data_IF_628902800844
#
_entry.id   IF_628902800844
#
_cell.length_a   1.000
_cell.length_b   1.000
_cell.length_c   1.000
_cell.angle_alpha   90.00
_cell.angle_beta   90.00
_cell.angle_gamma   90.00
#
_symmetry.space_group_name_H-M   'P 1'
#
loop_
_entity.id
_entity.type
_entity.pdbx_description
1 polymer ?
#
# COMPACT_ATOMS: atom_id res chain seq x y z
N UNK A 1 -3.61 -11.67 -10.80
CA UNK A 1 -3.90 -10.16 -11.21
C UNK A 1 -5.30 -9.78 -11.32
N UNK A 2 -6.33 -10.37 -11.95
CA UNK A 2 -7.72 -10.08 -12.47
C UNK A 2 -8.30 -9.97 -10.71
N UNK A 3 -8.10 -10.96 -10.16
CA UNK A 3 -8.91 -11.03 -8.62
C UNK A 3 -7.93 -9.48 -7.88
N UNK A 4 -6.86 -9.25 -7.75
CA UNK A 4 -6.43 -8.04 -7.39
C UNK A 4 -6.68 -7.17 -7.39
N UNK A 5 -7.17 -6.37 -9.09
CA UNK A 5 -7.51 -5.17 -9.46
C UNK A 5 -9.54 -5.29 -8.81
N UNK A 6 -10.15 -6.49 -8.85
CA UNK A 6 -11.38 -6.52 -8.29
C UNK A 6 -11.43 -6.31 -7.06
N UNK A 7 -10.53 -6.20 -6.46
CA UNK A 7 -10.24 -6.13 -4.40
C UNK A 7 -10.36 -4.76 -4.59
N UNK A 8 -9.03 -3.88 -5.18
CA UNK A 8 -8.70 -3.11 -5.16
C UNK A 8 -8.91 -2.02 -5.97
N UNK A 9 -9.73 -2.25 -6.83
CA UNK A 9 -10.84 -0.81 -7.78
C UNK A 9 -9.67 -0.92 -9.15
N UNK A 10 -7.81 -0.56 -8.79
CA UNK A 10 -6.68 -0.28 -9.65
C UNK A 10 -7.17 -0.55 -10.78
N UNK A 11 -6.85 0.27 -11.48
CA UNK A 11 -6.97 0.02 -13.58
C UNK A 11 -5.49 -0.93 -13.76
N UNK A 12 -5.73 -1.83 -14.55
CA UNK A 12 -4.50 -2.73 -15.39
C UNK A 12 -4.32 -2.24 -16.70
N UNK A 13 -5.38 -1.14 -17.17
CA UNK A 13 -5.27 -0.65 -18.40
C UNK A 13 -4.42 0.08 -18.74
N UNK A 14 -3.12 0.62 -17.90
CA UNK A 14 -1.51 2.08 -18.12
C UNK A 14 -1.13 0.75 -19.30
N UNK A 15 -0.68 1.90 -20.53
CA UNK A 15 0.47 1.94 -21.30
C UNK A 15 2.04 2.74 -20.66
N UNK A 16 1.70 3.39 -19.78
CA UNK A 16 3.24 4.20 -19.64
C UNK A 16 3.56 3.07 -18.00
N UNK A 17 4.99 2.80 -18.21
CA UNK A 17 5.45 2.28 -17.16
C UNK A 17 6.28 3.45 -16.21
N UNK A 18 6.85 3.46 -15.51
CA UNK A 18 7.16 4.81 -14.35
C UNK A 18 8.30 5.21 -15.09
N UNK A 19 9.16 4.65 -15.95
CA UNK A 19 10.61 4.43 -16.80
C UNK A 19 10.15 5.97 -17.81
N UNK A 20 8.97 5.82 -18.25
CA UNK A 20 8.71 7.15 -19.00
C UNK A 20 8.85 8.47 -18.44
N UNK A 21 8.22 8.34 -17.08
CA UNK A 21 8.05 9.30 -16.36
C UNK A 21 9.44 10.49 -15.82
N UNK A 22 10.79 9.75 -16.04
CA UNK A 22 11.77 9.85 -15.71
C UNK A 22 12.44 11.91 -15.93
N UNK A 23 11.49 12.38 -16.94
CA UNK A 23 11.97 13.71 -17.66
C UNK A 23 11.57 14.61 -17.77
N UNK A 24 10.01 14.49 -16.73
CA UNK A 24 9.25 15.50 -16.52
C UNK A 24 9.49 16.55 -15.32
N UNK A 25 9.96 17.59 -15.74
CA UNK A 25 10.36 18.54 -14.82
C UNK A 25 9.58 18.71 -14.08
N UNK A 26 9.27 18.47 -12.61
CA UNK A 26 8.82 18.14 -11.25
C UNK A 26 8.72 19.60 -10.67
N UNK A 27 7.26 20.75 -11.31
CA UNK A 27 6.88 22.06 -10.81
C UNK A 27 6.66 21.90 -9.40
N UNK A 28 5.98 20.53 -8.92
CA UNK A 28 5.81 20.61 -7.57
C UNK A 28 6.82 20.30 -6.71
N UNK A 29 7.81 19.32 -6.85
CA UNK A 29 9.21 19.37 -6.08
C UNK A 29 9.88 20.61 -6.07
N UNK A 30 10.01 21.64 -7.44
CA UNK A 30 10.84 22.95 -7.32
C UNK A 30 9.58 24.05 -6.83
N UNK A 31 8.24 23.99 -6.14
CA UNK A 31 7.43 24.86 -5.59
C UNK A 31 7.35 24.59 -3.80
N UNK A 32 7.38 23.10 -3.51
CA UNK A 32 6.69 22.95 -2.51
C UNK A 32 8.13 22.23 -1.50
N UNK A 33 9.31 21.96 -2.39
CA UNK A 33 10.18 20.49 -2.01
C UNK A 33 11.75 20.99 -2.16
N UNK A 34 12.10 22.45 -2.78
CA UNK A 34 13.01 23.05 -3.46
C UNK A 34 14.30 23.39 -2.37
N UNK A 35 13.77 23.35 -1.13
CA UNK A 35 14.46 23.22 0.06
C UNK A 35 15.14 21.65 0.50
N UNK A 36 14.70 20.56 0.11
CA UNK A 36 15.24 19.43 0.10
C UNK A 36 15.77 18.51 -0.68
N UNK A 37 16.82 18.32 -0.70
CA UNK A 37 17.35 17.27 -1.67
C UNK A 37 16.82 16.53 -2.30
N UNK A 38 16.29 15.27 -1.13
CA UNK A 38 15.67 13.91 -1.34
C UNK A 38 13.72 14.56 -0.22
N UNK A 39 12.71 14.04 -1.35
CA UNK A 39 11.45 14.17 -0.43
C UNK A 39 11.15 12.90 -0.05
N UNK A 40 10.71 12.99 1.19
CA UNK A 40 10.37 11.74 2.12
C UNK A 40 8.61 12.15 2.67
N UNK A 41 8.17 11.01 2.79
CA UNK A 41 6.38 11.58 2.92
C UNK A 41 6.40 11.88 4.55
N UNK A 42 7.63 12.52 5.38
CA UNK A 42 7.25 13.43 6.26
C UNK A 42 7.18 15.18 5.60
N UNK A 43 8.22 15.19 4.46
CA UNK A 43 8.23 16.05 4.01
C UNK A 43 6.83 16.70 3.39
N UNK A 44 6.08 15.76 2.95
CA UNK A 44 5.02 15.79 2.17
C UNK A 44 4.05 16.27 3.26
N UNK A 45 3.95 15.35 4.15
CA UNK A 45 3.13 15.74 5.54
C UNK A 45 3.29 17.34 6.01
N UNK A 46 4.67 17.82 6.13
CA UNK A 46 4.74 18.92 6.52
C UNK A 46 3.94 20.06 5.65
N UNK A 47 4.19 20.08 4.55
CA UNK A 47 3.33 20.57 3.20
C UNK A 47 2.22 20.22 3.52
N UNK A 48 1.23 19.53 3.54
CA UNK A 48 -0.02 19.56 3.61
C UNK A 48 -0.53 19.82 5.27
N UNK A 49 0.03 20.12 6.16
CA UNK A 49 -0.31 20.81 7.56
C UNK A 49 -0.19 22.35 7.49
N UNK A 50 0.59 22.77 6.28
CA UNK A 50 1.12 24.10 6.46
C UNK A 50 0.74 24.85 4.83
N UNK A 51 -0.38 24.38 4.30
CA UNK A 51 -0.69 25.14 3.10
C UNK A 51 -1.12 26.85 3.26
N UNK A 52 -0.53 27.42 2.50
CA UNK A 52 -1.25 28.99 2.74
C UNK A 52 -2.74 28.75 2.36
N UNK A 53 -3.77 29.60 2.84
CA UNK A 53 -5.34 30.03 2.77
C UNK A 53 -5.20 29.82 1.25
N UNK A 54 -4.17 30.71 0.57
CA UNK A 54 -4.77 30.92 -0.85
C UNK A 54 -4.03 29.72 -1.91
N UNK A 55 -3.71 29.12 -1.45
CA UNK A 55 -3.28 27.98 -2.18
C UNK A 55 -4.42 26.84 -3.27
N UNK A 56 -4.09 26.38 -4.42
CA UNK A 56 -5.16 26.27 -5.35
C UNK A 56 -5.67 24.92 -5.56
N UNK A 57 -6.79 24.43 -5.80
CA UNK A 57 -6.80 23.28 -4.94
C UNK A 57 -6.45 21.96 -6.04
N UNK A 58 -6.30 22.17 -6.90
CA UNK A 58 -5.28 20.98 -7.58
C UNK A 58 -4.35 21.06 -7.42
N UNK A 59 -3.41 21.87 -6.54
CA UNK A 59 -2.12 21.68 -5.68
C UNK A 59 -2.63 20.39 -4.41
N UNK A 60 -3.44 21.07 -3.73
CA UNK A 60 -4.11 20.61 -2.68
C UNK A 60 -3.77 18.76 -3.22
N UNK A 61 -5.00 19.06 -4.25
CA UNK A 61 -4.80 17.62 -4.51
C UNK A 61 -4.03 16.37 -4.93
N UNK A 62 -3.04 17.24 -5.28
CA UNK A 62 -1.65 16.40 -5.71
C UNK A 62 -0.96 16.30 -4.45
N UNK A 63 -0.81 16.99 -3.50
CA UNK A 63 0.12 16.44 -2.12
C UNK A 63 -0.60 15.62 -1.66
N UNK A 64 -2.34 15.83 -1.47
CA UNK A 64 -2.79 15.02 -0.82
C UNK A 64 -3.23 13.24 -1.44
N UNK A 65 -2.67 13.44 -2.81
CA UNK A 65 -2.50 11.90 -3.79
C UNK A 65 -0.87 11.36 -3.16
N UNK A 66 0.15 12.52 -3.18
CA UNK A 66 1.24 12.03 -2.65
C UNK A 66 1.73 11.55 -1.16
N UNK A 67 0.56 11.47 -0.27
CA UNK A 67 0.54 11.62 1.40
C UNK A 67 -0.45 10.02 1.21
N UNK A 68 -1.35 10.01 -0.09
CA UNK A 68 -2.12 8.71 -0.15
C UNK A 68 -1.46 7.26 -0.75
N UNK A 69 -0.52 8.07 -1.94
CA UNK A 69 0.08 7.08 -2.76
C UNK A 69 1.62 6.41 -1.77
N UNK A 70 1.81 7.38 -1.34
CA UNK A 70 3.67 7.18 -0.83
C UNK A 70 3.59 6.19 0.13
N UNK A 71 3.30 6.87 1.42
CA UNK A 71 2.99 5.55 2.29
C UNK A 71 1.79 4.12 2.69
N UNK A 72 0.82 4.72 1.99
CA UNK A 72 -0.29 3.40 1.53
C UNK A 72 -0.24 2.16 0.46
N UNK A 73 -0.22 3.19 -0.63
CA UNK A 73 -0.25 2.65 -2.01
C UNK A 73 0.94 1.48 -1.86
N UNK A 74 1.96 2.08 -1.51
CA UNK A 74 3.58 2.15 -2.07
C UNK A 74 4.30 1.42 -0.70
N UNK A 75 3.53 0.88 -0.13
CA UNK A 75 3.72 0.86 1.77
C UNK A 75 5.18 -0.22 1.02
N UNK A 76 6.44 0.30 2.16
CA UNK A 76 7.89 -0.13 2.60
C UNK A 76 7.84 0.00 3.91
N UNK A 77 8.67 -1.00 5.08
CA UNK A 77 9.08 -1.23 6.09
C UNK A 77 9.96 0.01 6.76
N UNK A 78 10.37 0.59 5.69
CA UNK A 78 11.36 2.22 6.21
C UNK A 78 10.63 3.00 5.27
N UNK A 79 10.99 4.35 5.56
CA UNK A 79 10.15 5.57 5.28
C UNK A 79 11.31 5.46 4.00
N UNK A 80 10.88 5.74 2.66
CA UNK A 80 11.81 5.57 1.64
C UNK A 80 11.53 6.80 0.94
N UNK A 81 12.54 7.24 0.59
CA UNK A 81 12.52 8.89 -0.46
C UNK A 81 11.05 8.29 -1.63
N UNK A 82 10.71 9.49 -2.15
CA UNK A 82 9.86 9.44 -2.69
C UNK A 82 10.03 9.57 -4.10
N UNK A 83 9.78 8.33 -4.81
CA UNK A 83 10.50 8.67 -6.41
C UNK A 83 10.17 9.94 -7.51
N UNK A 84 10.70 10.31 -7.59
CA UNK A 84 10.99 11.24 -8.73
C UNK A 84 9.97 10.84 -9.91
N UNK A 85 9.98 9.98 -10.48
CA UNK A 85 8.73 9.46 -11.24
C UNK A 85 7.43 9.55 -10.85
N UNK A 86 7.42 9.24 -9.57
CA UNK A 86 6.04 9.26 -9.03
C UNK A 86 5.73 11.15 -8.79
N UNK A 87 6.48 11.60 -8.65
CA UNK A 87 5.92 13.02 -8.42
C UNK A 87 5.80 13.99 -9.96
N UNK A 88 6.60 13.42 -10.76
CA UNK A 88 6.04 13.39 -12.12
C UNK A 88 4.78 12.91 -12.77
N UNK A 89 4.54 11.57 -12.34
CA UNK A 89 3.01 11.44 -12.31
C UNK A 89 2.01 12.05 -11.78
N UNK A 90 2.25 12.34 -10.81
CA UNK A 90 1.19 13.43 -9.68
C UNK A 90 1.13 14.66 -10.46
N UNK A 91 1.97 15.02 -11.02
CA UNK A 91 2.19 16.70 -11.30
C UNK A 91 1.74 16.88 -12.71
N UNK A 92 1.88 15.93 -13.78
CA UNK A 92 0.87 15.82 -15.11
C UNK A 92 -0.34 15.69 -14.80
N UNK A 93 -0.65 14.85 -13.57
CA UNK A 93 -2.26 14.72 -13.17
C UNK A 93 -2.79 13.61 -14.22
N UNK A 94 -1.91 13.08 -15.40
CA UNK A 94 -2.05 12.23 -15.48
C UNK A 94 -1.78 10.51 -14.71
N UNK A 95 -3.00 10.63 -14.00
CA UNK A 95 -3.30 9.47 -12.95
C UNK A 95 -3.89 8.36 -13.68
N UNK A 96 -4.72 8.58 -14.59
CA UNK A 96 -5.37 7.25 -15.44
C UNK A 96 -4.58 6.99 -16.35
N UNK A 97 -3.39 7.31 -16.84
CA UNK A 97 -2.47 6.92 -17.72
C UNK A 97 -1.32 5.51 -16.98
N UNK A 98 -1.06 5.93 -16.33
CA UNK A 98 -0.61 4.90 -15.34
C UNK A 98 -1.14 3.66 -14.49
N UNK A 99 -0.44 2.34 -15.10
CA UNK A 99 -1.27 1.35 -14.34
C UNK A 99 -0.92 1.00 -13.32
N UNK A 100 -1.84 1.65 -12.18
CA UNK A 100 -1.55 1.38 -10.94
C UNK A 100 -1.83 -0.09 -10.07
N UNK A 101 -2.56 -0.74 -10.74
CA UNK A 101 -3.03 -1.98 -10.32
C UNK A 101 -2.09 -3.00 -10.78
N UNK A 102 -1.45 -3.20 -12.06
CA UNK A 102 -0.56 -4.01 -12.19
C UNK A 102 1.50 -3.72 -11.85
N UNK A 103 1.01 -2.39 -11.76
CA UNK A 103 2.66 -1.96 -10.91
C UNK A 103 2.58 -2.27 -9.40
N UNK A 104 1.53 -2.13 -8.98
CA UNK A 104 1.05 -2.65 -7.67
C UNK A 104 1.30 -3.73 -7.00
N UNK A 105 0.47 -4.55 -8.09
CA UNK A 105 0.50 -6.09 -8.15
C UNK A 105 2.07 -6.31 -7.87
N UNK A 106 2.83 -6.50 -9.23
CA UNK A 106 3.92 -7.05 -9.74
C UNK A 106 4.58 -6.94 -8.27
N UNK A 107 5.00 -5.39 -7.69
CA UNK A 107 6.19 -5.36 -6.73
C UNK A 107 5.55 -5.80 -5.62
N UNK A 108 4.03 -6.33 -4.91
CA UNK A 108 3.23 -6.64 -3.61
C UNK A 108 4.11 -8.00 -3.91
N UNK A 109 3.78 -8.98 -4.91
CA UNK A 109 3.66 -10.31 -5.46
C UNK A 109 5.47 -10.58 -5.68
N UNK A 110 5.85 -9.49 -6.11
CA UNK A 110 7.40 -10.17 -5.66
C UNK A 110 8.23 -10.10 -4.74
N UNK A 111 7.66 -9.00 -3.69
CA UNK A 111 7.89 -9.18 -2.32
C UNK A 111 7.54 -10.20 -1.36
N UNK A 112 6.15 -10.63 -1.76
CA UNK A 112 5.51 -11.94 -1.08
C UNK A 112 6.82 -12.99 -1.62
N UNK A 113 7.13 -13.38 -3.03
CA UNK A 113 7.24 -14.57 -3.32
C UNK A 113 9.22 -14.17 -2.37
N UNK A 114 10.09 -13.11 -2.72
CA UNK A 114 11.08 -13.24 -1.41
C UNK A 114 11.14 -13.35 -0.01
N UNK A 115 9.79 -12.62 0.45
CA UNK A 115 9.53 -13.08 1.55
C UNK A 115 9.11 -14.80 2.15
N UNK A 116 8.91 -15.61 1.24
CA UNK A 116 8.42 -16.89 2.02
C UNK A 116 9.09 -17.81 1.48
N UNK A 117 10.31 -16.85 0.54
CA UNK A 117 12.00 -18.13 0.23
C UNK A 117 12.68 -18.29 1.30
N UNK A 118 12.82 -16.36 2.07
CA UNK A 118 13.76 -16.49 2.69
C UNK A 118 13.17 -16.75 4.01
N UNK A 119 12.00 -16.55 4.09
CA UNK A 119 11.97 -16.52 5.68
C UNK A 119 12.55 -16.12 6.94
N UNK A 120 11.56 -15.97 7.94
CA UNK A 120 12.01 -15.29 8.90
C UNK A 120 13.84 -15.15 9.00
N UNK A 121 14.38 -13.95 9.26
CA UNK A 121 15.68 -13.91 9.82
C UNK A 121 16.41 -15.16 10.86
N UNK A 122 17.26 -15.20 11.51
CA UNK A 122 17.68 -15.92 12.32
C UNK A 122 17.41 -14.80 13.88
N UNK A 123 17.75 -13.51 13.69
CA UNK A 123 17.38 -12.87 14.81
C UNK A 123 15.85 -12.45 15.44
N UNK A 124 14.95 -12.63 13.82
CA UNK A 124 13.72 -12.25 13.68
C UNK A 124 13.24 -13.78 14.66
N UNK A 125 13.66 -14.79 14.59
CA UNK A 125 13.52 -15.94 15.07
C UNK A 125 13.52 -15.60 16.54
N UNK A 126 14.99 -15.51 17.07
CA UNK A 126 15.00 -15.34 18.24
C UNK A 126 14.90 -14.43 19.17
N UNK A 127 13.71 -13.11 18.15
CA UNK A 127 13.05 -12.54 18.90
C UNK A 127 11.92 -12.98 19.23
N UNK A 128 11.54 -14.17 18.97
CA UNK A 128 10.29 -14.74 18.50
C UNK A 128 8.71 -13.82 17.77
N UNK A 129 10.09 -12.73 16.90
CA UNK A 129 9.06 -12.20 15.88
C UNK A 129 8.78 -12.79 14.32
N UNK A 130 7.76 -13.54 14.20
CA UNK A 130 7.96 -14.12 12.75
C UNK A 130 7.06 -13.37 11.75
N UNK A 131 7.45 -11.85 11.78
CA UNK A 131 7.10 -11.00 10.94
C UNK A 131 7.55 -11.24 9.59
N UNK A 132 6.77 -11.08 8.62
CA UNK A 132 6.90 -11.32 6.60
C UNK A 132 6.80 -9.39 6.69
N UNK A 133 8.06 -8.76 6.10
CA UNK A 133 8.35 -7.93 5.83
C UNK A 133 7.93 -7.70 4.09
N UNK A 134 6.34 -7.45 4.19
CA UNK A 134 5.83 -6.71 2.77
C UNK A 134 5.59 -5.86 2.51
N UNK A 135 6.15 -5.32 1.08
CA UNK A 135 5.87 -4.01 0.30
C UNK A 135 4.56 -4.03 -1.08
N UNK A 136 4.18 -2.79 -1.25
CA UNK A 136 3.51 -2.68 -2.01
C UNK A 136 2.41 -2.57 -1.40
N UNK A 137 1.31 -2.95 -1.34
CA UNK A 137 -0.40 -3.20 -1.12
C UNK A 137 -0.34 -4.17 -0.48
N UNK A 138 -0.06 -4.65 0.95
CA UNK A 138 -0.64 -5.91 1.67
C UNK A 138 -1.89 -6.35 1.43
N UNK A 139 -2.49 -4.68 1.96
CA UNK A 139 -3.83 -4.68 2.32
C UNK A 139 -4.99 -5.76 1.27
N UNK A 140 -4.50 -5.30 -0.12
CA UNK A 140 -5.01 -6.13 -1.41
C UNK A 140 -5.00 -7.57 -0.89
N UNK A 141 -4.17 -8.43 -0.54
CA UNK A 141 -4.06 -9.59 -0.28
C UNK A 141 -4.67 -10.32 1.69
N UNK A 142 -4.34 -9.21 2.31
CA UNK A 142 -4.93 -9.71 3.13
C UNK A 142 -6.71 -9.57 2.83
N UNK A 143 -7.46 -8.66 2.36
CA UNK A 143 -8.93 -9.12 1.90
C UNK A 143 -9.24 -10.08 1.01
N UNK A 144 -7.71 -10.27 0.04
CA UNK A 144 -8.09 -12.10 -0.57
C UNK A 144 -8.01 -12.91 -0.20
N UNK A 145 -7.27 -12.84 0.74
CA UNK A 145 -7.07 -13.72 2.26
C UNK A 145 -8.25 -14.44 2.62
N UNK A 146 -9.38 -13.21 2.93
CA UNK A 146 -10.49 -13.01 4.11
C UNK A 146 -11.67 -13.69 2.90
N UNK A 147 -11.37 -13.68 1.73
CA UNK A 147 -12.20 -13.60 0.65
C UNK A 147 -12.15 -15.58 0.28
N UNK A 148 -10.90 -16.35 0.54
CA UNK A 148 -10.59 -17.28 0.47
C UNK A 148 -10.71 -18.32 1.26
N UNK A 149 -10.65 -17.83 2.57
CA UNK A 149 -10.81 -18.99 3.64
C UNK A 149 -11.92 -17.96 4.11
N UNK A 150 -13.27 -18.79 4.35
CA UNK A 150 -14.34 -18.53 5.13
C UNK A 150 -14.27 -19.01 6.16
N UNK A 151 -13.28 -19.70 6.89
CA UNK A 151 -13.83 -19.88 7.72
C UNK A 151 -12.77 -18.89 9.21
N UNK A 152 -12.65 -17.67 8.42
CA UNK A 152 -11.83 -16.54 9.03
C UNK A 152 -13.05 -15.28 9.85
N UNK A 153 -13.96 -15.85 8.78
CA UNK A 153 -15.11 -14.80 8.98
C UNK A 153 -15.92 -14.92 10.07
N UNK A 154 -16.06 -13.69 10.75
CA UNK A 154 -16.47 -13.86 12.16
C UNK A 154 -15.30 -14.03 13.05
N UNK A 155 -14.43 -14.65 12.89
CA UNK A 155 -13.29 -14.67 13.96
C UNK A 155 -12.30 -13.69 13.75
N UNK A 156 -11.40 -13.20 12.83
CA UNK A 156 -10.86 -11.90 12.41
C UNK A 156 -11.06 -11.01 11.60
N UNK A 157 -12.38 -11.24 10.91
CA UNK A 157 -12.54 -10.45 9.52
C UNK A 157 -14.33 -10.26 9.95
N UNK A 158 -15.32 -9.17 9.47
CA UNK A 158 -16.14 -9.31 8.95
C UNK A 158 -16.37 -8.95 7.82
N UNK A 159 -17.76 -9.56 7.08
CA UNK A 159 -18.10 -8.84 5.99
C UNK A 159 -19.34 -7.95 5.98
N UNK A 160 -19.45 -6.47 5.63
CA UNK A 160 -20.12 -5.63 5.98
C UNK A 160 -20.82 -5.00 4.75
N UNK A 161 -20.60 -5.38 3.48
CA UNK A 161 -21.27 -5.16 2.43
C UNK A 161 -20.51 -5.83 1.06
N UNK A 162 -21.22 -6.05 0.30
CA UNK A 162 -20.95 -6.32 -0.72
C UNK A 162 -20.91 -5.59 -2.14
N UNK A 163 -20.12 -4.41 -1.71
CA UNK A 163 -19.99 -3.19 -3.18
C UNK A 163 -18.64 -3.45 -3.45
N UNK A 164 -18.92 -2.97 -5.07
CA UNK A 164 -17.20 -2.64 -5.47
C UNK A 164 -16.59 -1.38 -4.95
N UNK A 165 -15.54 -0.61 -4.82
CA UNK A 165 -14.24 -1.95 -4.91
C UNK A 165 -14.34 -3.24 -3.52
N UNK A 166 -13.94 -4.24 -3.61
CA UNK A 166 -13.82 -5.56 -2.38
C UNK A 166 -13.54 -5.10 -1.56
N UNK A 167 -11.73 -4.21 -1.39
CA UNK A 167 -11.88 -4.06 -0.14
C UNK A 167 -12.56 -2.86 1.18
N UNK A 168 -13.62 -2.74 0.73
CA UNK A 168 -14.90 -1.56 1.47
C UNK A 168 -15.67 -2.37 1.92
N UNK A 169 -15.41 -3.71 1.32
CA UNK A 169 -16.33 -4.79 1.98
C UNK A 169 -16.20 -5.24 3.19
N UNK A 170 -15.08 -5.01 3.89
CA UNK A 170 -14.57 -5.78 5.32
C UNK A 170 -14.33 -5.13 6.49
N UNK A 171 -14.71 -5.45 7.53
CA UNK A 171 -13.19 -4.88 8.88
C UNK A 171 -12.97 -5.60 9.48
N UNK A 172 -11.93 -5.26 10.13
CA UNK A 172 -11.28 -6.13 10.71
C UNK A 172 -11.08 -5.38 12.17
N UNK A 173 -11.97 -6.50 13.03
CA UNK A 173 -11.74 -5.76 14.83
C UNK A 173 -10.59 -6.37 15.13
N UNK A 174 -9.24 -5.50 15.55
CA UNK A 174 -8.04 -5.65 15.56
C UNK A 174 -7.64 -6.51 16.85
N UNK A 175 -8.84 -6.74 18.18
CA UNK A 175 -9.02 -7.24 19.21
C UNK A 175 -8.97 -8.95 18.89
N UNK A 176 -7.54 -9.33 18.07
CA UNK A 176 -7.39 -10.68 18.21
C UNK A 176 -6.66 -10.71 19.74
N UNK A 177 -6.94 -10.97 20.94
CA UNK A 177 -7.12 -11.29 22.60
C UNK A 177 -5.74 -12.14 21.96
N UNK A 178 -4.70 -12.30 22.59
CA UNK A 178 -3.54 -12.86 22.75
C UNK A 178 -3.64 -14.61 22.84
N UNK A 179 -4.70 -15.03 23.32
CA UNK A 179 -5.02 -16.23 23.42
C UNK A 179 -5.56 -16.93 22.26
N UNK A 180 -5.43 -16.52 21.10
CA UNK A 180 -6.20 -17.22 19.84
C UNK A 180 -5.16 -17.77 18.90
N UNK A 181 -3.69 -17.33 19.24
CA UNK A 181 -1.95 -17.37 19.08
C UNK A 181 -1.59 -18.61 19.58
N UNK A 182 -2.51 -19.94 20.57
CA UNK A 182 -2.24 -21.22 20.69
C UNK A 182 -3.14 -22.00 20.25
N UNK A 183 -4.35 -21.72 20.11
CA UNK A 183 -5.47 -22.65 19.24
C UNK A 183 -5.19 -23.38 17.85
N UNK A 184 -4.26 -22.09 17.05
CA UNK A 184 -4.31 -22.23 15.61
C UNK A 184 -3.21 -22.63 15.31
N UNK A 185 -1.77 -22.74 16.03
CA UNK A 185 -0.99 -23.75 15.96
C UNK A 185 -0.68 -24.97 16.67
N UNK A 186 -1.78 -25.66 17.43
CA UNK A 186 -1.67 -26.90 17.64
C UNK A 186 -3.35 -27.56 16.90
N UNK A 187 -3.19 -28.17 16.01
CA UNK A 187 -4.32 -29.35 15.62
C UNK A 187 -4.72 -29.67 17.26
N UNK A 188 -5.44 -29.14 17.41
CA UNK A 188 -6.55 -30.09 18.58
C UNK A 188 -7.11 -31.58 18.11
N UNK A 189 -7.27 -32.68 18.49
CA UNK A 189 -7.89 -33.85 17.99
C UNK A 189 -9.12 -33.86 18.35
N UNK A 190 -9.80 -34.67 16.90
CA UNK A 190 -11.37 -35.37 16.82
C UNK A 190 -11.55 -36.05 18.19
N UNK A 191 -12.18 -35.41 19.28
CA UNK A 191 -13.00 -36.67 20.21
C UNK A 191 -14.76 -35.79 19.81
#
# INVERSE_FOLDING_TARGET
MQEFYLVTGLSSTGTETISKFRRICCVLKDKYFIHVKNVYPKNVEQVWKNFPSNTKDKEVVKIGILLLISPYLFTTPYPKQVPENMMSIIDSFDLDKFPWGQELFTMTFSHLKVALSKGPTLEEKLKGLTMYRLYGFPMAFQIWIYESIPSLVGVVCKRVCQSQPRILNWNTDIHVKSSLRENIALGGPDV
#
